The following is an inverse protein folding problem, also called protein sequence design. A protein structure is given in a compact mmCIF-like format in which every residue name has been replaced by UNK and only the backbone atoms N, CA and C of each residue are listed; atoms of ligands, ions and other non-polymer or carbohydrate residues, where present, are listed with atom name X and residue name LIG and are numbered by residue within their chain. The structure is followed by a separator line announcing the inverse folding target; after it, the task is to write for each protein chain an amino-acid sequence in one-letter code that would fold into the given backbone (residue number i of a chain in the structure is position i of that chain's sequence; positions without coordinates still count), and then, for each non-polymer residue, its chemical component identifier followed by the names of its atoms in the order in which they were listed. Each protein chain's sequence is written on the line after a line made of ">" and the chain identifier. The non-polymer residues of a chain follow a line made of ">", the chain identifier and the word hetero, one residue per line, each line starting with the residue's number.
data_IF_292659109261
#
_entry.id   IF_292659109261
#
_cell.length_a   1.000
_cell.length_b   1.000
_cell.length_c   1.000
_cell.angle_alpha   90.00
_cell.angle_beta   90.00
_cell.angle_gamma   90.00
#
_symmetry.space_group_name_H-M   'P 1'
#
loop_
_entity.id
_entity.type
_entity.pdbx_description
1 polymer ?
#
# COMPACT_ATOMS: atom_id res chain seq x y z
N UNK A 1 56.76 -17.32 34.51
CA UNK A 1 56.10 -18.22 33.93
C UNK A 1 54.68 -17.08 33.87
N UNK A 2 54.81 -16.06 32.93
CA UNK A 2 53.60 -14.99 32.60
C UNK A 2 52.10 -16.09 31.89
N UNK A 3 51.22 -15.42 32.86
CA UNK A 3 50.23 -16.44 32.35
C UNK A 3 49.33 -15.87 30.95
N UNK A 4 48.75 -16.85 30.19
CA UNK A 4 47.88 -16.73 28.91
C UNK A 4 47.08 -15.31 28.52
N UNK A 5 47.04 -14.48 27.98
CA UNK A 5 45.92 -13.64 27.88
C UNK A 5 44.86 -13.89 27.26
N UNK A 6 43.57 -14.19 27.67
CA UNK A 6 42.46 -13.88 27.17
C UNK A 6 41.54 -13.01 26.06
N UNK A 7 41.88 -13.95 24.62
CA UNK A 7 41.54 -13.03 23.36
C UNK A 7 40.07 -12.55 23.75
N UNK A 8 39.71 -11.75 23.66
CA UNK A 8 38.27 -11.10 23.94
C UNK A 8 37.63 -11.87 22.37
N UNK A 9 36.19 -12.20 22.78
CA UNK A 9 35.28 -12.81 21.58
C UNK A 9 34.77 -11.37 20.98
N UNK A 10 35.56 -11.88 19.29
CA UNK A 10 34.30 -10.93 18.40
C UNK A 10 33.34 -10.77 18.73
N UNK A 11 32.55 -9.58 18.46
CA UNK A 11 31.30 -9.32 18.72
C UNK A 11 30.68 -10.37 17.05
N UNK A 12 29.53 -11.36 17.28
CA UNK A 12 30.04 -12.16 15.93
C UNK A 12 28.85 -10.77 15.53
N UNK A 13 28.66 -10.76 14.23
CA UNK A 13 27.72 -9.71 13.42
C UNK A 13 26.72 -10.32 13.68
N UNK A 14 25.57 -9.81 14.19
CA UNK A 14 24.31 -10.75 14.39
C UNK A 14 23.81 -10.02 13.08
N UNK A 15 23.89 -10.03 11.67
CA UNK A 15 23.05 -10.32 10.85
C UNK A 15 22.19 -10.74 11.24
N UNK A 16 20.93 -10.46 10.67
CA UNK A 16 19.79 -10.77 10.80
C UNK A 16 19.69 -11.90 9.85
N UNK A 17 19.64 -13.51 10.51
CA UNK A 17 19.33 -14.63 9.61
C UNK A 17 18.12 -14.33 9.38
N UNK A 18 18.11 -14.00 7.77
CA UNK A 18 16.91 -13.97 6.91
C UNK A 18 16.55 -15.44 6.72
N UNK A 19 15.54 -15.95 7.78
CA UNK A 19 14.78 -16.81 8.35
C UNK A 19 14.54 -18.07 6.78
N UNK A 20 15.37 -18.84 6.39
CA UNK A 20 14.51 -19.29 5.29
C UNK A 20 13.14 -19.77 5.75
N UNK A 21 12.37 -19.02 4.72
CA UNK A 21 10.60 -19.06 5.03
C UNK A 21 10.50 -20.85 4.68
N UNK A 22 10.23 -21.36 5.47
CA UNK A 22 9.84 -22.79 6.10
C UNK A 22 9.02 -23.09 4.45
N UNK A 23 9.56 -24.38 3.84
CA UNK A 23 8.77 -25.05 2.76
C UNK A 23 7.35 -25.04 2.81
N UNK A 24 7.00 -25.43 4.03
CA UNK A 24 5.56 -25.83 4.60
C UNK A 24 4.54 -24.00 4.91
N UNK A 25 5.25 -23.21 4.96
CA UNK A 25 5.18 -21.80 4.75
C UNK A 25 5.04 -21.46 3.22
N UNK A 26 5.79 -21.62 2.94
CA UNK A 26 5.95 -21.23 1.07
C UNK A 26 4.72 -22.08 0.08
N UNK A 27 4.70 -23.38 0.38
CA UNK A 27 3.24 -24.15 -0.19
C UNK A 27 1.95 -23.56 0.40
N UNK A 28 1.79 -23.23 2.04
CA UNK A 28 0.87 -22.31 2.14
C UNK A 28 0.50 -21.11 1.49
N UNK A 29 1.35 -20.32 1.28
CA UNK A 29 1.58 -19.12 0.48
C UNK A 29 0.89 -19.39 -0.92
N UNK A 30 1.62 -20.09 -1.79
CA UNK A 30 1.27 -20.03 -3.05
C UNK A 30 -0.32 -20.83 -2.98
N UNK A 31 -0.24 -21.46 -2.16
CA UNK A 31 -1.65 -22.39 -2.43
C UNK A 31 -3.52 -21.78 -1.79
N UNK A 32 -3.23 -21.23 -0.33
CA UNK A 32 -4.50 -20.97 -0.18
C UNK A 32 -4.87 -19.71 -0.69
N UNK A 33 -6.07 -19.59 -0.42
CA UNK A 33 -7.12 -18.53 -1.18
C UNK A 33 -6.58 -17.50 -0.59
N UNK A 34 -7.11 -16.46 -1.36
CA UNK A 34 -6.74 -15.02 -1.06
C UNK A 34 -7.73 -14.45 0.22
N UNK A 35 -8.87 -15.46 0.80
CA UNK A 35 -9.40 -15.04 1.90
C UNK A 35 -9.19 -15.87 3.37
N UNK A 36 -8.56 -16.58 2.80
CA UNK A 36 -7.74 -17.43 3.84
C UNK A 36 -6.65 -16.90 4.09
N UNK A 37 -5.91 -16.61 3.59
CA UNK A 37 -4.41 -15.56 3.63
C UNK A 37 -4.89 -14.27 4.33
N UNK A 38 -5.87 -13.53 4.34
CA UNK A 38 -6.47 -12.67 4.96
C UNK A 38 -6.65 -12.76 5.94
N UNK A 39 -7.58 -13.98 6.33
CA UNK A 39 -7.94 -14.63 8.04
C UNK A 39 -6.92 -14.93 8.77
N UNK A 40 -5.70 -15.71 8.00
CA UNK A 40 -4.86 -16.09 9.34
C UNK A 40 -4.26 -14.93 9.20
N UNK A 41 -3.63 -13.98 8.80
CA UNK A 41 -2.77 -12.55 8.49
C UNK A 41 -3.67 -11.91 9.90
N UNK A 42 -5.05 -11.82 9.38
CA UNK A 42 -6.24 -10.68 10.65
C UNK A 42 -5.71 -11.23 12.16
N UNK A 43 -5.52 -12.84 12.09
CA UNK A 43 -5.80 -13.63 13.07
C UNK A 43 -4.47 -13.53 14.01
N UNK A 44 -3.19 -13.84 13.26
CA UNK A 44 -2.08 -13.12 13.88
C UNK A 44 -1.42 -12.44 14.03
N UNK A 45 -2.08 -11.00 13.19
CA UNK A 45 -1.99 -9.86 13.65
C UNK A 45 -2.64 -9.22 15.15
N UNK A 46 -3.98 -9.67 15.35
CA UNK A 46 -4.66 -9.93 16.41
C UNK A 46 -4.21 -10.98 17.56
N UNK A 47 -3.60 -11.86 17.45
CA UNK A 47 -3.01 -12.63 18.56
C UNK A 47 -1.53 -12.33 19.05
N UNK A 48 -0.84 -11.76 18.23
CA UNK A 48 0.54 -11.32 18.18
C UNK A 48 0.90 -9.83 19.22
N UNK A 49 1.83 -10.06 19.31
CA UNK A 49 2.87 -8.24 20.43
C UNK A 49 2.69 -7.35 19.46
N UNK A 50 2.25 -6.26 19.74
CA UNK A 50 2.48 -4.88 18.87
C UNK A 50 3.70 -4.33 18.27
N UNK A 51 4.85 -5.27 18.64
CA UNK A 51 5.88 -5.14 17.78
C UNK A 51 6.20 -6.01 16.72
N UNK A 52 5.16 -7.26 16.45
CA UNK A 52 5.09 -8.22 15.40
C UNK A 52 4.21 -7.28 14.24
N UNK A 53 3.05 -7.03 15.09
CA UNK A 53 2.23 -5.94 13.98
C UNK A 53 2.79 -4.45 13.37
N UNK A 54 4.01 -3.95 13.80
CA UNK A 54 5.03 -3.11 13.48
C UNK A 54 5.48 -3.02 12.56
N UNK A 55 6.47 -4.50 12.71
CA UNK A 55 7.15 -5.25 11.81
C UNK A 55 6.36 -5.13 10.79
N UNK A 56 5.55 -6.18 10.39
CA UNK A 56 4.42 -6.12 9.62
C UNK A 56 4.43 -4.97 8.62
N UNK A 57 3.98 -4.09 9.44
CA UNK A 57 3.73 -2.80 8.57
C UNK A 57 4.87 -2.20 8.20
N UNK A 58 6.13 -1.87 8.73
CA UNK A 58 7.70 -2.04 8.27
C UNK A 58 7.88 -2.34 6.88
N UNK A 59 7.70 -3.91 6.89
CA UNK A 59 8.32 -4.57 5.41
C UNK A 59 6.79 -4.84 4.49
N UNK A 60 5.41 -4.48 4.98
CA UNK A 60 4.73 -3.74 3.82
C UNK A 60 5.07 -2.23 2.96
N UNK A 61 5.63 -1.44 3.81
CA UNK A 61 5.68 -0.21 3.83
C UNK A 61 7.12 -0.05 2.73
N UNK A 62 8.16 -1.21 3.27
CA UNK A 62 9.65 -1.22 2.04
C UNK A 62 8.90 -1.75 0.87
N UNK A 63 8.31 -2.93 0.56
CA UNK A 63 7.65 -3.76 -0.41
C UNK A 63 6.95 -2.97 -1.09
N UNK A 64 5.95 -2.24 -0.75
CA UNK A 64 4.78 -1.31 -1.38
C UNK A 64 5.70 -0.10 -2.15
N UNK A 65 6.96 0.68 -1.22
CA UNK A 65 7.74 1.84 -1.53
C UNK A 65 8.32 1.50 -2.90
N UNK A 66 9.30 0.37 -3.13
CA UNK A 66 9.68 -0.11 -4.20
C UNK A 66 9.00 -0.75 -5.49
N UNK A 67 7.75 -0.51 -5.11
CA UNK A 67 6.74 -0.93 -6.35
C UNK A 67 5.70 -0.23 -6.65
N UNK A 68 5.56 1.35 -5.81
CA UNK A 68 4.63 2.48 -6.63
C UNK A 68 5.47 2.83 -7.50
N UNK A 69 5.15 2.18 -8.50
CA UNK A 69 4.73 2.92 -10.20
C UNK A 69 3.91 3.26 -10.23
N UNK A 70 3.46 4.57 -9.74
CA UNK A 70 2.41 5.33 -10.15
C UNK A 70 1.70 5.16 -11.62
N UNK A 71 0.41 4.40 -12.12
CA UNK A 71 -0.04 4.61 -13.15
C UNK A 71 -0.42 5.90 -13.87
N UNK A 72 0.40 5.70 -15.25
CA UNK A 72 0.27 6.83 -15.84
C UNK A 72 -0.72 7.12 -16.24
N UNK A 73 -2.26 8.07 -15.28
CA UNK A 73 -3.19 8.07 -15.94
C UNK A 73 -3.80 9.28 -16.68
N UNK A 74 -3.81 9.07 -18.47
CA UNK A 74 -3.75 10.29 -19.49
C UNK A 74 -5.00 10.95 -19.39
N UNK A 75 -5.02 12.25 -19.87
CA UNK A 75 -6.38 12.91 -19.70
C UNK A 75 -7.41 12.34 -21.00
N UNK A 76 -6.64 11.59 -21.91
CA UNK A 76 -7.40 10.80 -23.18
C UNK A 76 -8.44 9.98 -22.82
N UNK A 77 -8.12 9.02 -21.72
CA UNK A 77 -8.65 8.37 -21.07
C UNK A 77 -10.41 8.43 -20.16
N UNK A 78 -10.36 9.81 -20.33
CA UNK A 78 -11.51 10.85 -19.86
C UNK A 78 -12.48 11.47 -20.81
N UNK A 79 -11.43 11.10 -22.05
CA UNK A 79 -12.59 12.29 -22.96
C UNK A 79 -13.40 10.47 -23.70
N UNK A 80 -13.07 9.60 -24.06
CA UNK A 80 -13.69 8.87 -24.70
C UNK A 80 -14.72 7.94 -24.21
N UNK A 81 -15.16 8.53 -22.88
CA UNK A 81 -16.54 8.48 -22.20
C UNK A 81 -17.63 8.61 -23.18
N UNK A 82 -17.12 9.82 -23.17
CA UNK A 82 -18.26 11.10 -24.20
C UNK A 82 -19.00 9.96 -25.04
N UNK A 83 -19.05 8.78 -26.04
CA UNK A 83 -19.15 8.88 -27.00
C UNK A 83 -20.34 7.47 -26.43
N UNK A 84 -20.31 6.21 -25.71
CA UNK A 84 -20.90 4.88 -25.18
C UNK A 84 -20.91 3.87 -24.25
N UNK A 85 -20.24 4.63 -23.06
CA UNK A 85 -20.19 3.35 -22.04
C UNK A 85 -20.11 4.24 -20.75
N UNK A 86 -20.83 4.10 -20.08
CA UNK A 86 -20.97 4.55 -18.50
C UNK A 86 -20.57 3.94 -17.87
N UNK A 87 -18.91 3.28 -17.82
CA UNK A 87 -17.93 2.16 -17.36
C UNK A 87 -16.56 3.20 -16.91
N UNK A 88 -16.47 3.46 -15.35
CA UNK A 88 -15.26 4.36 -14.76
C UNK A 88 -14.17 3.49 -15.64
N UNK A 89 -12.98 4.33 -16.31
CA UNK A 89 -11.84 3.48 -16.84
C UNK A 89 -10.95 3.16 -15.63
N UNK A 90 -10.92 1.72 -16.01
CA UNK A 90 -10.21 0.80 -14.69
C UNK A 90 -8.86 1.32 -14.40
N UNK A 91 -8.09 2.08 -14.91
CA UNK A 91 -7.14 2.88 -14.23
C UNK A 91 -7.58 3.78 -13.35
N UNK A 92 -8.68 4.43 -13.18
CA UNK A 92 -9.20 5.24 -11.92
C UNK A 92 -9.39 4.04 -10.58
N UNK A 93 -10.15 2.93 -10.97
CA UNK A 93 -10.39 1.14 -10.03
C UNK A 93 -8.98 0.87 -9.65
N UNK A 94 -7.82 1.39 -10.97
CA UNK A 94 -6.50 0.47 -9.98
C UNK A 94 -5.88 1.74 -9.42
N UNK A 95 -6.10 2.99 -9.30
CA UNK A 95 -5.39 4.27 -8.71
C UNK A 95 -6.20 4.19 -7.62
N UNK A 96 -7.54 4.13 -7.54
CA UNK A 96 -7.93 4.27 -6.19
C UNK A 96 -8.02 2.81 -5.38
N UNK A 97 -7.68 1.48 -5.49
CA UNK A 97 -7.29 0.32 -4.98
C UNK A 97 -5.56 0.68 -4.27
N UNK A 98 -4.71 1.15 -5.40
CA UNK A 98 -3.09 1.21 -5.05
C UNK A 98 -3.25 2.73 -4.15
N UNK A 99 -3.60 3.93 -3.67
CA UNK A 99 -4.15 4.60 -2.68
C UNK A 99 -4.80 3.81 -1.59
N UNK A 100 -5.91 2.95 -1.37
CA UNK A 100 -6.66 2.33 -0.15
C UNK A 100 -5.11 1.32 0.49
N UNK A 101 -4.24 0.91 -0.77
CA UNK A 101 -3.60 0.23 -0.02
C UNK A 101 -2.08 0.78 0.70
N UNK A 102 -1.64 1.60 0.00
CA UNK A 102 -0.77 2.91 0.45
C UNK A 102 -1.32 3.13 2.22
N UNK A 103 -2.35 4.16 1.95
CA UNK A 103 -3.05 4.31 2.82
C UNK A 103 -3.17 3.30 4.63
N UNK A 104 -3.71 2.30 3.80
CA UNK A 104 -3.77 0.43 4.86
C UNK A 104 -2.54 0.47 5.52
N UNK A 105 -1.28 0.86 4.62
CA UNK A 105 0.76 0.54 5.31
C UNK A 105 0.77 2.09 5.68
N UNK A 106 -0.11 2.73 6.35
CA UNK A 106 0.36 4.31 6.88
C UNK A 106 1.38 4.99 6.16
N UNK A 107 0.64 5.04 4.81
CA UNK A 107 1.47 5.90 3.81
C UNK A 107 1.35 7.03 3.10
N UNK A 108 0.24 7.66 3.86
CA UNK A 108 -1.11 8.00 3.26
C UNK A 108 -0.41 9.30 2.49
N UNK A 109 0.70 9.91 3.05
CA UNK A 109 1.02 11.26 1.55
C UNK A 109 1.51 10.68 0.59
N UNK A 110 2.44 9.05 0.91
CA UNK A 110 2.45 8.64 -0.75
C UNK A 110 1.58 8.28 -1.75
N UNK A 111 0.33 8.00 -1.31
CA UNK A 111 -0.95 7.84 -1.96
C UNK A 111 -1.64 9.29 -2.37
N UNK A 112 -1.44 10.52 -1.97
CA UNK A 112 -1.87 12.09 -2.56
C UNK A 112 -1.00 11.92 -3.84
N UNK A 113 0.24 11.68 -4.09
CA UNK A 113 1.05 11.73 -5.15
C UNK A 113 0.33 10.78 -6.63
N UNK A 114 -0.45 9.66 -5.85
CA UNK A 114 -1.28 9.09 -6.98
C UNK A 114 -2.43 9.94 -6.98
N UNK A 115 -3.35 10.22 -5.97
CA UNK A 115 -4.56 11.08 -6.30
C UNK A 115 -4.38 12.38 -7.23
N UNK A 116 -2.82 12.88 -7.08
CA UNK A 116 -3.01 14.15 -8.01
C UNK A 116 -2.50 14.35 -8.92
N UNK A 117 -2.21 13.00 -9.51
CA UNK A 117 -2.20 12.89 -10.94
C UNK A 117 -3.61 12.27 -11.86
N UNK A 118 -4.64 12.29 -10.87
CA UNK A 118 -6.48 12.06 -11.32
C UNK A 118 -6.33 13.23 -11.06
N UNK A 119 -6.53 14.49 -10.09
CA UNK A 119 -7.38 15.40 -9.88
C UNK A 119 -6.52 16.36 -11.12
N UNK A 120 -5.30 16.16 -11.39
CA UNK A 120 -4.66 17.08 -12.54
C UNK A 120 -5.30 16.75 -13.81
N UNK A 121 -5.73 15.56 -14.37
CA UNK A 121 -6.00 14.91 -15.13
C UNK A 121 -7.50 15.10 -15.88
N UNK A 122 -8.57 15.78 -14.13
CA UNK A 122 -9.26 15.87 -14.21
C UNK A 122 -9.71 17.85 -14.62
N UNK A 123 -8.44 18.66 -14.70
CA UNK A 123 -8.11 19.95 -14.75
C UNK A 123 -9.07 20.36 -16.23
N UNK A 124 -9.70 21.18 -16.32
CA UNK A 124 -10.64 21.86 -17.63
C UNK A 124 -11.70 20.72 -17.76
N UNK A 125 -11.82 19.70 -17.06
CA UNK A 125 -13.36 18.85 -17.28
C UNK A 125 -14.15 19.48 -16.94
N UNK A 126 -15.47 19.56 -17.75
CA UNK A 126 -17.32 19.86 -17.55
C UNK A 126 -17.39 18.51 -17.21
N UNK A 127 -18.01 18.04 -16.35
CA UNK A 127 -19.00 17.10 -15.63
C UNK A 127 -20.52 17.20 -14.73
N UNK A 128 -21.19 16.40 -15.21
CA UNK A 128 -22.69 16.90 -14.77
C UNK A 128 -22.85 16.33 -13.74
N UNK A 129 -23.43 16.56 -12.46
CA UNK A 129 -24.37 16.15 -11.45
C UNK A 129 -25.09 15.19 -11.19
N UNK A 130 -24.87 14.20 -10.26
CA UNK A 130 -25.28 13.16 -10.51
C UNK A 130 -24.14 12.13 -11.56
N UNK A 131 -23.21 12.23 -12.09
CA UNK A 131 -22.32 11.70 -12.97
C UNK A 131 -21.45 10.82 -12.35
N UNK A 132 -21.48 9.46 -13.04
CA UNK A 132 -20.20 8.66 -12.79
C UNK A 132 -18.85 9.37 -12.09
N UNK A 133 -18.31 10.63 -12.91
CA UNK A 133 -17.15 11.20 -12.48
C UNK A 133 -17.45 11.87 -11.50
N UNK A 134 -18.21 12.91 -10.92
CA UNK A 134 -18.33 13.71 -10.06
C UNK A 134 -18.48 12.34 -8.52
N UNK A 135 -18.89 11.18 -8.42
CA UNK A 135 -19.03 10.57 -7.57
C UNK A 135 -17.85 10.36 -7.41
N UNK A 136 -17.02 9.40 -8.53
CA UNK A 136 -15.14 8.99 -8.48
C UNK A 136 -14.23 10.35 -8.13
N UNK A 137 -14.07 11.73 -8.31
CA UNK A 137 -13.75 13.02 -7.52
C UNK A 137 -14.20 13.57 -6.24
N UNK A 138 -15.74 13.01 -6.06
CA UNK A 138 -16.01 12.77 -4.30
C UNK A 138 -15.96 11.78 -3.79
N UNK A 139 -15.34 10.70 -4.07
CA UNK A 139 -14.57 9.66 -3.75
C UNK A 139 -13.39 10.05 -3.14
N UNK A 140 -12.19 10.32 -4.34
CA UNK A 140 -11.04 10.92 -4.08
C UNK A 140 -11.22 12.09 -2.97
N UNK A 141 -12.14 13.02 -2.70
CA UNK A 141 -11.61 14.15 -2.26
C UNK A 141 -11.36 13.62 -0.81
N UNK A 142 -13.01 12.75 -0.48
CA UNK A 142 -13.11 12.27 0.90
C UNK A 142 -11.72 11.08 1.01
N UNK A 143 -11.26 10.49 0.28
CA UNK A 143 -9.74 9.73 0.23
C UNK A 143 -8.64 10.56 0.79
N UNK A 144 -8.57 12.01 0.04
CA UNK A 144 -7.48 13.12 0.42
C UNK A 144 -7.64 13.89 1.77
N UNK A 145 -8.94 13.40 2.19
CA UNK A 145 -9.26 14.25 3.28
C UNK A 145 -8.94 13.71 4.57
N UNK A 146 -9.08 12.27 4.23
CA UNK A 146 -8.68 11.22 5.31
C UNK A 146 -7.33 10.85 5.83
N UNK A 147 -6.85 10.99 4.21
CA UNK A 147 -5.08 11.22 4.56
C UNK A 147 -4.66 12.18 5.55
N UNK A 148 -5.83 13.50 5.32
CA UNK A 148 -4.94 15.05 5.86
C UNK A 148 -5.34 14.22 7.62
N UNK A 149 -6.32 13.65 7.99
CA UNK A 149 -6.60 14.08 9.24
C UNK A 149 -5.77 13.59 9.65
N UNK A 150 -5.79 12.08 9.61
CA UNK A 150 -4.24 10.88 10.17
C UNK A 150 -3.35 11.97 10.68
N UNK A 151 -3.15 12.87 9.75
CA UNK A 151 -1.34 13.54 10.30
C UNK A 151 -1.99 14.41 11.46
N UNK A 152 -3.30 14.53 11.69
CA UNK A 152 -3.53 15.88 12.66
C UNK A 152 -3.82 15.33 14.30
N UNK A 153 -3.85 14.04 14.41
CA UNK A 153 -3.53 13.30 15.50
C UNK A 153 -1.97 12.28 15.93
N UNK A 154 -1.10 12.67 15.02
CA UNK A 154 0.17 12.51 16.03
C UNK A 154 0.62 13.45 16.68
#
# INVERSE_FOLDING_TARGET
>A
MPAPESIPPRARDARPVLGHVNLMVDTLIANASIDDLRAIVRSTLATTSPPVASAFTAAARHRLGDQCDCPTVSVRSFHQERRRNDRPDPRVDECSRSQSVLYGAGMGLASLGVLGVVVRATVGLRWEEGSSMENILASIDADISQAIQIRGRS
#
